data_IF_086360033667
#
_entry.id   IF_086360033667
#
_cell.length_a   1.000
_cell.length_b   1.000
_cell.length_c   1.000
_cell.angle_alpha   90.00
_cell.angle_beta   90.00
_cell.angle_gamma   90.00
#
_symmetry.space_group_name_H-M   'P 1'
#
loop_
_entity.id
_entity.type
_entity.pdbx_description
1 polymer ?
#
# COMPACT_ATOMS: atom_id res chain seq x y z
N UNK A 1 0.81 27.99 1.50
CA UNK A 1 1.90 28.64 2.69
C UNK A 1 1.25 27.42 3.82
N UNK A 2 2.08 26.20 4.03
CA UNK A 2 1.58 25.26 5.55
C UNK A 2 1.60 25.51 6.79
N UNK A 3 2.06 27.01 6.98
CA UNK A 3 1.91 27.53 8.20
C UNK A 3 0.49 28.16 8.50
N UNK A 4 -0.21 28.79 7.72
CA UNK A 4 -1.80 29.09 7.72
C UNK A 4 -3.10 28.34 8.28
N UNK A 5 -2.50 27.01 7.63
CA UNK A 5 -4.05 26.21 7.75
C UNK A 5 -3.34 25.32 9.15
N UNK A 6 -4.61 24.70 10.05
CA UNK A 6 -4.58 24.37 10.94
C UNK A 6 -5.85 22.82 10.98
N UNK A 7 -6.23 21.60 11.26
CA UNK A 7 -6.83 21.00 12.08
C UNK A 7 -6.85 20.07 10.93
N UNK A 8 -8.70 19.78 10.44
CA UNK A 8 -9.20 19.47 10.18
C UNK A 8 -9.41 19.49 8.30
N UNK A 9 -8.54 21.05 7.74
CA UNK A 9 -8.83 21.19 6.43
C UNK A 9 -7.36 20.04 5.93
N UNK A 10 -6.12 19.72 6.75
CA UNK A 10 -5.08 19.16 5.90
C UNK A 10 -5.48 17.46 6.15
N UNK A 11 -6.32 16.99 7.05
CA UNK A 11 -7.39 15.98 6.76
C UNK A 11 -7.66 15.86 5.05
N UNK A 12 -8.83 16.88 5.04
CA UNK A 12 -9.55 17.26 3.94
C UNK A 12 -8.53 17.00 2.55
N UNK A 13 -7.62 17.99 2.23
CA UNK A 13 -6.65 18.05 1.39
C UNK A 13 -5.98 16.69 1.25
N UNK A 14 -5.12 15.86 2.37
CA UNK A 14 -4.86 14.61 2.00
C UNK A 14 -6.44 13.73 1.28
N UNK A 15 -6.97 13.86 2.13
CA UNK A 15 -7.88 12.98 1.04
C UNK A 15 -7.85 13.34 -0.78
N UNK A 16 -8.55 14.59 -0.35
CA UNK A 16 -8.92 15.62 -1.62
C UNK A 16 -7.63 15.15 -2.92
N UNK A 17 -6.34 14.97 -2.31
CA UNK A 17 -5.08 15.01 -2.93
C UNK A 17 -5.02 13.24 -3.13
N UNK A 18 -6.04 12.42 -2.92
CA UNK A 18 -5.66 10.90 -2.71
C UNK A 18 -6.72 11.01 -4.04
N UNK A 19 -7.63 10.95 -4.07
CA UNK A 19 -8.66 11.33 -5.25
C UNK A 19 -8.03 12.26 -6.80
N UNK A 20 -7.51 12.71 -6.78
CA UNK A 20 -6.81 13.83 -7.71
C UNK A 20 -5.68 12.72 -8.09
N UNK A 21 -4.77 12.33 -7.38
CA UNK A 21 -3.73 11.52 -8.14
C UNK A 21 -4.52 10.42 -9.12
N UNK A 22 -5.43 9.64 -8.33
CA UNK A 22 -6.21 8.86 -8.87
C UNK A 22 -6.84 8.77 -10.60
N UNK A 23 -7.10 10.51 -9.93
CA UNK A 23 -7.85 10.95 -11.40
C UNK A 23 -6.72 10.96 -12.44
N UNK A 24 -5.57 11.87 -12.16
CA UNK A 24 -4.74 12.50 -12.82
C UNK A 24 -4.44 11.43 -13.49
N UNK A 25 -3.61 10.08 -12.53
CA UNK A 25 -2.92 8.74 -13.18
C UNK A 25 -3.79 8.02 -14.07
N UNK A 26 -5.39 7.90 -13.43
CA UNK A 26 -6.13 6.69 -14.52
C UNK A 26 -6.19 7.33 -15.55
N UNK A 27 -6.14 8.46 -16.15
CA UNK A 27 -6.79 9.93 -16.85
C UNK A 27 -5.65 9.72 -18.11
N UNK A 28 -4.53 9.64 -17.19
CA UNK A 28 -2.85 9.54 -18.38
C UNK A 28 -3.26 8.26 -18.66
N UNK A 29 -3.69 7.23 -18.02
CA UNK A 29 -3.28 5.58 -18.40
C UNK A 29 -4.37 5.21 -19.20
N UNK A 30 -5.93 6.13 -19.48
CA UNK A 30 -6.46 5.87 -20.75
C UNK A 30 -6.07 6.45 -21.41
N UNK A 31 -5.66 7.92 -21.59
CA UNK A 31 -4.84 8.31 -22.84
C UNK A 31 -3.81 7.33 -23.87
N UNK A 32 -3.25 7.00 -23.16
CA UNK A 32 -2.16 6.02 -23.12
C UNK A 32 -2.53 4.47 -23.56
N UNK A 33 -3.56 3.96 -23.20
CA UNK A 33 -4.11 2.69 -23.91
C UNK A 33 -4.60 3.05 -25.09
N UNK A 34 -5.99 4.23 -25.54
CA UNK A 34 -6.74 4.40 -26.83
C UNK A 34 -5.58 5.03 -27.96
N UNK A 35 -4.26 5.75 -27.24
CA UNK A 35 -2.98 6.07 -28.65
C UNK A 35 -2.54 4.57 -28.66
N UNK A 36 -2.45 3.69 -28.00
CA UNK A 36 -1.64 2.45 -28.11
C UNK A 36 -2.82 1.39 -29.19
N UNK A 37 -3.82 1.67 -28.72
CA UNK A 37 -4.99 1.02 -29.65
C UNK A 37 -5.49 1.54 -30.99
N UNK A 38 -4.35 2.99 -31.53
CA UNK A 38 -4.23 3.50 -32.84
C UNK A 38 -3.41 2.70 -33.65
N UNK A 39 -2.20 1.87 -32.73
CA UNK A 39 -1.29 1.48 -33.23
C UNK A 39 -1.29 -0.31 -33.20
N UNK A 40 -3.02 -0.55 -33.21
CA UNK A 40 -2.88 -2.15 -32.63
C UNK A 40 -2.68 -2.68 -31.87
N UNK A 41 -1.99 -1.76 -30.77
CA UNK A 41 -1.02 -2.43 -28.91
C UNK A 41 -2.05 -2.39 -28.25
N UNK A 42 -2.65 -3.30 -27.85
CA UNK A 42 -3.52 -3.49 -26.60
C UNK A 42 -2.93 -3.88 -25.38
N UNK A 43 -2.79 -2.51 -24.27
CA UNK A 43 -2.22 -2.41 -23.03
C UNK A 43 -3.15 -3.20 -22.17
N UNK A 44 -3.08 -3.63 -21.06
CA UNK A 44 -3.32 -4.08 -19.46
C UNK A 44 -3.64 -3.08 -18.83
N UNK A 45 -4.71 -2.66 -18.20
CA UNK A 45 -5.35 -2.00 -17.32
C UNK A 45 -4.25 -1.74 -15.99
N UNK A 46 -4.22 -0.20 -15.93
CA UNK A 46 -3.60 -0.41 -14.64
C UNK A 46 -4.19 0.05 -13.30
N UNK A 47 -5.49 0.36 -13.48
CA UNK A 47 -6.55 0.44 -12.42
C UNK A 47 -8.26 -0.12 -12.23
N UNK A 48 -8.16 -1.07 -11.31
CA UNK A 48 -8.99 -2.17 -11.08
C UNK A 48 -9.98 -1.52 -9.86
N UNK A 49 -10.73 -0.06 -10.13
CA UNK A 49 -11.10 0.19 -8.91
C UNK A 49 -10.66 -0.01 -7.76
N UNK A 50 -9.59 0.46 -7.06
CA UNK A 50 -9.03 0.42 -6.37
C UNK A 50 -9.28 1.15 -5.15
N UNK A 51 -10.29 2.16 -4.97
CA UNK A 51 -11.01 2.76 -3.65
C UNK A 51 -11.98 1.56 -3.17
N UNK A 52 -12.59 0.50 -3.89
CA UNK A 52 -13.49 -0.23 -3.46
C UNK A 52 -12.60 -1.52 -2.53
N UNK A 53 -11.62 -1.36 -2.24
CA UNK A 53 -10.89 -2.30 -1.33
C UNK A 53 -11.33 -2.74 -0.11
N UNK A 54 -11.24 -4.00 -0.06
CA UNK A 54 -11.13 -4.36 1.95
C UNK A 54 -10.10 -4.05 2.49
N UNK A 55 -8.95 -3.97 1.77
CA UNK A 55 -7.46 -4.09 2.42
C UNK A 55 -6.84 -3.68 1.87
N UNK A 56 -5.38 -3.03 2.00
CA UNK A 56 -4.63 -2.48 1.73
C UNK A 56 -3.71 -3.24 1.09
N UNK A 57 -3.25 -4.73 1.04
CA UNK A 57 -2.55 -5.77 0.15
C UNK A 57 -3.77 -6.02 -1.19
N UNK A 58 -5.02 -5.59 -1.07
CA UNK A 58 -6.32 -5.86 -2.47
C UNK A 58 -5.75 -4.10 -2.96
N UNK A 59 -5.44 -3.10 -2.05
CA UNK A 59 -5.99 -1.81 -2.71
C UNK A 59 -4.08 -1.87 -4.16
N UNK A 60 -3.32 -2.20 -3.54
CA UNK A 60 -2.43 -2.28 -4.71
C UNK A 60 -1.83 -3.26 -5.50
N UNK A 61 -3.61 -4.52 -5.65
CA UNK A 61 -3.83 -5.33 -6.75
C UNK A 61 -4.14 -4.47 -7.60
N UNK A 62 -5.11 -3.79 -7.52
CA UNK A 62 -5.55 -3.07 -7.87
C UNK A 62 -4.75 -1.54 -9.02
N UNK A 63 -4.19 -0.76 -7.95
CA UNK A 63 -3.30 0.15 -8.10
C UNK A 63 -2.15 0.00 -8.95
N UNK A 64 -2.06 0.53 -10.21
CA UNK A 64 -0.64 0.18 -10.75
C UNK A 64 -0.58 -0.95 -10.90
N UNK A 65 -1.77 -1.82 -11.61
CA UNK A 65 -1.49 -3.18 -11.45
C UNK A 65 -0.33 -3.97 -13.16
N UNK A 66 0.07 -3.04 -13.56
CA UNK A 66 1.39 -3.26 -14.37
C UNK A 66 2.59 -3.15 -13.38
N UNK A 67 2.72 -2.25 -13.25
CA UNK A 67 4.20 -1.84 -11.91
C UNK A 67 4.04 -3.15 -10.83
N UNK A 68 3.03 -3.44 -10.18
CA UNK A 68 2.80 -4.37 -9.23
C UNK A 68 3.24 -5.90 -10.13
N UNK A 69 2.77 -6.51 -11.01
CA UNK A 69 3.12 -7.32 -11.71
C UNK A 69 4.59 -7.13 -11.88
N UNK A 70 5.16 -6.51 -13.09
CA UNK A 70 6.64 -6.27 -13.06
C UNK A 70 7.28 -6.65 -12.00
N UNK A 71 6.80 -5.78 -10.69
CA UNK A 71 7.93 -6.31 -8.94
C UNK A 71 7.33 -7.61 -8.73
N UNK A 72 6.11 -8.27 -8.39
CA UNK A 72 6.08 -9.48 -8.73
C UNK A 72 6.85 -10.52 -9.54
N UNK A 73 7.05 -10.23 -10.44
CA UNK A 73 7.74 -11.23 -11.49
C UNK A 73 9.18 -11.09 -11.33
N UNK A 74 9.87 -10.04 -11.79
CA UNK A 74 11.32 -9.21 -11.47
C UNK A 74 11.56 -9.91 -10.18
N UNK A 75 11.37 -9.05 -9.22
CA UNK A 75 11.83 -9.34 -7.68
C UNK A 75 11.29 -10.37 -6.94
N UNK A 76 9.40 -10.34 -6.70
CA UNK A 76 9.37 -11.10 -5.54
C UNK A 76 9.27 -12.38 -6.04
N UNK A 77 9.10 -13.21 -7.30
CA UNK A 77 9.39 -14.31 -7.34
C UNK A 77 10.63 -14.89 -7.32
N UNK A 78 11.84 -14.46 -8.46
CA UNK A 78 12.77 -14.81 -8.08
C UNK A 78 13.21 -14.77 -6.75
N UNK A 79 13.44 -13.72 -5.72
CA UNK A 79 13.62 -13.93 -4.35
C UNK A 79 13.17 -14.81 -3.65
N UNK A 80 11.75 -15.25 -4.04
CA UNK A 80 10.74 -16.45 -3.27
C UNK A 80 11.51 -17.46 -3.13
N UNK A 81 12.35 -17.56 -4.21
CA UNK A 81 12.35 -19.43 -5.00
C UNK A 81 14.01 -19.26 -5.02
N UNK A 82 15.05 -18.26 -4.54
CA UNK A 82 16.35 -18.03 -4.18
C UNK A 82 16.67 -19.57 -3.05
N UNK A 83 17.56 -20.11 -3.41
CA UNK A 83 18.28 -20.69 -2.31
C UNK A 83 18.31 -20.36 -0.69
N UNK A 84 18.92 -19.05 -0.87
CA UNK A 84 19.56 -18.45 0.55
C UNK A 84 18.01 -18.28 1.34
N UNK A 85 16.99 -17.50 0.37
CA UNK A 85 15.38 -17.02 1.15
C UNK A 85 15.14 -18.98 1.29
N UNK A 86 15.30 -19.89 0.79
CA UNK A 86 14.75 -21.34 1.21
C UNK A 86 15.34 -21.56 2.65
N UNK A 87 16.92 -21.15 2.54
CA UNK A 87 17.45 -21.79 3.89
C UNK A 87 17.05 -21.09 4.71
N UNK A 88 16.88 -19.64 4.85
CA UNK A 88 16.16 -18.95 5.90
C UNK A 88 14.75 -19.25 6.57
N UNK A 89 13.72 -19.85 5.50
CA UNK A 89 12.59 -20.48 5.41
C UNK A 89 13.08 -21.42 6.57
N UNK A 90 13.80 -22.23 6.08
CA UNK A 90 13.98 -23.51 7.01
C UNK A 90 14.70 -23.51 8.23
N UNK A 91 15.15 -22.97 8.39
CA UNK A 91 15.66 -22.06 9.86
C UNK A 91 15.00 -21.77 10.88
N UNK A 92 13.68 -20.96 10.23
CA UNK A 92 12.45 -20.45 10.87
C UNK A 92 11.41 -21.36 11.15
N UNK A 93 11.31 -22.49 10.34
CA UNK A 93 10.74 -23.44 10.23
C UNK A 93 11.22 -24.82 11.12
N UNK A 94 11.76 -24.44 11.39
CA UNK A 94 12.73 -25.77 12.48
C UNK A 94 12.58 -25.01 14.49
N UNK A 95 12.87 -23.68 14.02
CA UNK A 95 12.54 -23.26 15.20
C UNK A 95 11.58 -22.43 15.37
N UNK A 96 10.46 -21.86 14.75
CA UNK A 96 9.58 -21.13 15.12
C UNK A 96 8.35 -22.38 14.50
N UNK A 97 8.40 -23.25 13.89
CA UNK A 97 7.33 -23.97 13.37
C UNK A 97 6.80 -23.69 11.86
N UNK A 98 5.90 -24.56 11.32
CA UNK A 98 6.11 -24.24 10.12
C UNK A 98 5.31 -22.87 9.51
N UNK A 99 4.59 -22.62 10.56
CA UNK A 99 3.90 -21.22 9.63
C UNK A 99 4.75 -20.20 9.65
N UNK A 100 5.48 -20.17 10.38
CA UNK A 100 7.37 -18.50 10.78
C UNK A 100 7.82 -19.37 8.96
N UNK A 101 7.78 -20.73 8.53
CA UNK A 101 8.69 -20.69 7.58
C UNK A 101 8.42 -20.13 6.45
N UNK A 102 6.95 -20.45 6.49
CA UNK A 102 5.64 -20.15 5.22
C UNK A 102 6.04 -18.28 5.03
N UNK A 103 5.82 -17.85 6.37
CA UNK A 103 5.56 -16.47 6.22
C UNK A 103 7.20 -15.95 6.18
N UNK A 104 8.26 -15.94 6.73
CA UNK A 104 9.31 -15.52 6.29
C UNK A 104 9.42 -15.64 4.78
N UNK A 105 8.98 -16.81 3.84
CA UNK A 105 10.05 -17.13 2.81
C UNK A 105 8.92 -15.63 2.01
N UNK A 106 8.02 -15.38 1.99
CA UNK A 106 6.85 -14.51 1.36
C UNK A 106 7.51 -12.95 2.11
N UNK A 107 7.79 -12.86 3.06
CA UNK A 107 8.08 -11.35 3.84
C UNK A 107 9.33 -10.94 3.44
N UNK A 108 10.68 -11.12 2.99
CA UNK A 108 12.26 -10.74 2.70
C UNK A 108 11.67 -10.90 1.50
N UNK A 109 11.56 -11.33 0.76
CA UNK A 109 10.91 -10.86 -0.97
C UNK A 109 10.22 -9.38 -1.05
N UNK A 110 9.27 -9.15 0.21
CA UNK A 110 7.96 -7.95 0.34
C UNK A 110 8.45 -7.11 0.65
N UNK A 111 9.57 -6.99 1.49
CA UNK A 111 10.37 -5.66 2.05
C UNK A 111 11.01 -5.28 1.22
N UNK A 112 11.69 -5.93 -0.06
CA UNK A 112 12.84 -5.54 -0.81
C UNK A 112 11.60 -4.86 -2.15
N UNK A 113 10.77 -5.59 -2.69
CA UNK A 113 9.50 -4.89 -3.53
C UNK A 113 9.18 -3.76 -2.52
N UNK A 114 8.73 -3.42 -1.76
CA UNK A 114 8.47 -2.23 -0.82
C UNK A 114 9.56 -1.28 -0.47
N UNK A 115 10.56 -1.83 -0.52
CA UNK A 115 11.83 -0.41 -0.68
C UNK A 115 12.04 -0.17 -1.84
N UNK A 116 12.52 -0.76 -3.25
CA UNK A 116 12.33 -0.73 -4.22
C UNK A 116 11.78 0.30 -4.60
N UNK A 117 9.82 0.27 -4.40
CA UNK A 117 9.37 0.74 -4.93
C UNK A 117 8.86 2.07 -4.69
N UNK A 118 9.48 2.36 -3.06
CA UNK A 118 9.66 3.71 -2.55
C UNK A 118 10.95 4.57 -3.54
N UNK A 119 11.85 3.43 -3.31
CA UNK A 119 13.10 4.07 -4.28
C UNK A 119 13.22 4.74 -5.51
N UNK A 120 11.77 3.69 -6.13
CA UNK A 120 11.47 3.92 -7.94
C UNK A 120 10.61 5.61 -7.25
N UNK A 121 9.54 5.42 -7.08
CA UNK A 121 9.09 7.28 -6.76
C UNK A 121 9.82 8.29 -6.25
N UNK A 122 10.66 7.94 -5.87
CA UNK A 122 12.04 9.19 -6.31
C UNK A 122 13.07 8.89 -4.65
N UNK A 123 14.26 9.85 -4.63
CA UNK A 123 15.56 9.34 -4.15
C UNK A 123 15.19 10.20 -2.82
N UNK A 124 14.22 10.89 -2.52
CA UNK A 124 13.93 11.66 -0.86
C UNK A 124 14.15 9.96 0.10
N UNK A 125 14.24 10.78 1.62
CA UNK A 125 13.86 9.92 2.54
C UNK A 125 12.68 9.17 2.89
N UNK A 126 11.64 10.45 2.00
CA UNK A 126 9.40 10.20 2.44
C UNK A 126 9.27 9.25 1.55
N UNK A 127 10.10 8.97 0.47
CA UNK A 127 10.06 7.70 -0.70
C UNK A 127 9.87 6.36 0.15
N UNK A 128 11.07 6.52 0.77
CA UNK A 128 11.21 5.30 1.64
C UNK A 128 10.46 4.73 2.90
N UNK A 129 10.49 6.23 3.49
CA UNK A 129 9.46 6.00 4.40
C UNK A 129 7.95 5.83 4.17
N UNK A 130 7.54 6.07 2.90
CA UNK A 130 6.22 6.07 1.94
C UNK A 130 6.19 4.12 1.86
N UNK A 131 7.20 4.21 1.17
CA UNK A 131 7.68 2.23 0.77
C UNK A 131 7.07 1.20 2.12
N UNK A 132 8.20 1.65 3.32
CA UNK A 132 8.36 1.64 4.36
C UNK A 132 6.74 1.19 5.28
N UNK A 133 5.93 2.31 4.98
CA UNK A 133 4.85 2.64 5.47
C UNK A 133 3.55 1.25 4.62
N UNK A 134 3.50 1.20 3.81
CA UNK A 134 2.50 0.46 2.74
C UNK A 134 2.98 -0.95 3.03
N UNK A 135 4.47 -1.39 2.83
CA UNK A 135 4.96 -2.74 3.23
C UNK A 135 5.20 -3.54 4.65
N UNK A 136 5.01 -2.39 5.44
CA UNK A 136 4.97 -2.76 7.06
C UNK A 136 3.38 -3.06 7.51
N UNK A 137 2.48 -2.51 6.76
CA UNK A 137 0.82 -2.13 6.70
C UNK A 137 0.99 -3.39 6.17
N UNK A 138 1.12 -4.28 5.14
CA UNK A 138 0.88 -5.44 4.35
C UNK A 138 1.27 -7.01 5.18
N UNK A 139 3.36 -6.29 5.73
CA UNK A 139 3.17 -7.84 6.19
C UNK A 139 2.75 -7.65 7.57
N UNK A 140 2.51 -6.41 8.30
CA UNK A 140 1.90 -6.55 9.53
C UNK A 140 0.37 -7.60 9.55
N UNK A 141 -0.14 -7.30 8.51
CA UNK A 141 -1.54 -7.55 8.23
C UNK A 141 -1.76 -9.23 8.22
N UNK A 142 -0.71 -9.38 7.04
CA UNK A 142 -0.43 -10.82 6.99
C UNK A 142 -0.16 -11.65 7.84
N UNK A 143 0.61 -11.41 9.08
CA UNK A 143 1.47 -12.01 9.82
C UNK A 143 0.39 -12.14 10.68
N UNK A 144 -0.40 -11.11 10.89
CA UNK A 144 -1.72 -11.25 12.29
C UNK A 144 -3.28 -11.49 11.53
N UNK A 145 -3.02 -12.07 10.20
CA UNK A 145 -4.19 -12.20 10.01
C UNK A 145 -5.38 -13.37 10.52
N UNK A 146 -4.53 -14.61 11.15
CA UNK A 146 -5.26 -15.49 11.77
C UNK A 146 -5.91 -14.85 13.41
N UNK A 147 -5.18 -13.75 14.11
CA UNK A 147 -5.61 -13.48 15.25
C UNK A 147 -6.39 -12.43 14.73
N UNK A 148 -6.40 -11.42 13.85
CA UNK A 148 -7.97 -10.94 13.30
C UNK A 148 -9.14 -11.39 13.36
N UNK A 149 -9.01 -12.93 12.71
CA UNK A 149 -9.96 -13.90 12.81
C UNK A 149 -10.67 -13.78 13.62
N UNK A 150 -9.53 -14.47 14.62
CA UNK A 150 -10.27 -14.81 15.82
C UNK A 150 -10.38 -13.94 16.74
N UNK A 151 -10.32 -12.73 16.59
CA UNK A 151 -10.99 -11.32 16.91
C UNK A 151 -12.35 -11.23 16.64
N UNK A 152 -12.75 -11.32 15.35
CA UNK A 152 -13.97 -11.03 14.59
C UNK A 152 -14.96 -11.89 14.85
N UNK A 153 -14.14 -13.28 15.32
CA UNK A 153 -15.14 -14.26 15.15
C UNK A 153 -15.43 -14.56 17.20
N UNK A 154 -14.60 -13.70 18.19
CA UNK A 154 -14.70 -13.79 19.39
C UNK A 154 -15.89 -12.24 19.78
N UNK A 155 -15.93 -11.16 18.72
CA UNK A 155 -16.40 -10.14 19.00
C UNK A 155 -17.55 -10.40 18.03
N UNK A 156 -18.22 -11.67 17.63
CA UNK A 156 -19.21 -12.51 16.72
C UNK A 156 -19.81 -11.05 15.34
N UNK A 157 -18.57 -10.51 14.95
CA UNK A 157 -18.46 -9.56 14.00
C UNK A 157 -19.02 -10.76 12.42
N UNK A 158 -19.81 -10.07 12.00
CA UNK A 158 -20.74 -10.66 10.90
C UNK A 158 -19.33 -9.82 9.58
N UNK A 159 -18.86 -10.49 8.92
CA UNK A 159 -17.65 -10.15 8.15
C UNK A 159 -18.44 -10.29 6.45
N UNK A 160 -19.61 -10.64 6.58
CA UNK A 160 -19.87 -10.84 5.36
C UNK A 160 -21.45 -9.77 5.20
N UNK A 161 -21.78 -8.67 6.09
CA UNK A 161 -22.49 -7.79 5.94
C UNK A 161 -21.61 -6.80 4.96
N UNK A 162 -22.84 -5.62 4.51
CA UNK A 162 -22.30 -4.47 3.80
C UNK A 162 -22.15 -3.44 4.94
N UNK A 163 -21.84 -3.63 6.21
CA UNK A 163 -21.67 -2.03 7.27
C UNK A 163 -20.13 -2.68 7.01
N UNK A 164 -19.61 -4.12 7.22
CA UNK A 164 -18.16 -4.47 7.79
C UNK A 164 -17.76 -4.03 6.05
N UNK A 165 -18.22 -4.49 5.10
CA UNK A 165 -17.16 -4.30 3.76
C UNK A 165 -17.04 -2.69 3.71
N UNK A 166 -18.26 -1.66 3.72
CA UNK A 166 -17.76 -0.37 3.82
C UNK A 166 -16.53 0.17 4.76
N UNK A 167 -16.95 -0.56 6.26
CA UNK A 167 -16.23 0.13 7.25
C UNK A 167 -14.66 -0.26 7.07
N UNK A 168 -14.27 -1.67 6.31
CA UNK A 168 -13.18 -2.23 5.25
C UNK A 168 -12.25 -1.20 4.16
N UNK A 169 -13.59 -0.71 3.57
CA UNK A 169 -12.99 0.04 2.27
C UNK A 169 -12.59 1.56 2.87
N UNK A 170 -13.36 2.02 3.99
CA UNK A 170 -13.26 3.56 4.14
C UNK A 170 -11.90 3.53 5.11
N UNK A 171 -11.95 2.54 5.57
CA UNK A 171 -10.60 2.11 6.57
C UNK A 171 -9.23 1.99 5.52
N UNK A 172 -9.21 0.94 4.68
CA UNK A 172 -8.47 1.02 3.62
C UNK A 172 -8.04 2.50 2.69
N UNK A 173 -8.88 3.28 2.69
CA UNK A 173 -8.81 4.75 1.75
C UNK A 173 -8.03 5.25 3.11
N UNK A 174 -8.74 5.98 4.11
CA UNK A 174 -7.89 6.63 5.26
C UNK A 174 -6.02 6.14 5.09
N UNK A 175 -6.04 4.74 5.31
CA UNK A 175 -4.84 4.12 5.29
C UNK A 175 -3.86 4.75 4.04
N UNK A 176 -4.74 4.64 2.70
CA UNK A 176 -3.80 5.40 1.76
C UNK A 176 -3.75 6.78 1.85
N UNK A 177 -4.09 7.65 2.58
CA UNK A 177 -4.52 8.41 2.62
C UNK A 177 -3.27 8.66 3.47
N UNK A 178 -3.23 8.38 4.57
CA UNK A 178 -2.44 8.25 5.16
C UNK A 178 -0.88 8.45 4.74
N UNK A 179 -0.67 7.37 4.08
CA UNK A 179 0.29 7.56 2.74
C UNK A 179 0.96 8.82 2.14
N UNK A 180 0.00 9.13 1.67
CA UNK A 180 0.47 10.46 0.92
C UNK A 180 0.55 11.78 1.94
N UNK A 181 0.63 11.66 3.36
CA UNK A 181 1.10 12.36 4.17
C UNK A 181 2.58 12.47 4.45
N UNK A 182 3.44 11.38 3.24
CA UNK A 182 4.61 11.48 3.47
C UNK A 182 5.17 12.15 2.06
N UNK A 183 4.37 11.90 1.22
CA UNK A 183 4.99 12.47 -0.19
C UNK A 183 4.54 14.13 -0.81
N UNK A 184 2.92 14.24 -0.36
CA UNK A 184 2.16 15.26 -0.26
C UNK A 184 3.16 16.85 -0.16
N UNK A 185 4.06 16.48 1.20
CA UNK A 185 4.46 17.98 1.77
C UNK A 185 5.97 17.65 1.07
N UNK A 186 6.42 17.06 0.35
CA UNK A 186 7.67 17.04 -0.47
C UNK A 186 8.68 17.34 0.10
N UNK A 187 8.77 17.33 1.79
CA UNK A 187 9.52 16.93 2.64
C UNK A 187 9.50 16.52 4.17
N UNK A 188 10.48 15.68 4.71
CA UNK A 188 10.12 15.39 6.14
C UNK A 188 10.16 16.59 6.96
N UNK A 189 10.66 17.57 7.05
CA UNK A 189 10.60 18.96 7.44
C UNK A 189 9.25 19.63 7.90
N UNK A 190 8.39 19.53 6.15
CA UNK A 190 6.82 19.88 5.73
C UNK A 190 5.86 18.48 6.46
N UNK A 191 6.63 17.51 6.17
CA UNK A 191 5.36 16.35 7.06
C UNK A 191 4.92 16.38 8.21
N UNK A 192 6.39 16.85 9.45
CA UNK A 192 6.36 17.24 10.52
C UNK A 192 4.90 18.30 11.01
N UNK A 193 5.41 19.22 9.98
CA UNK A 193 5.01 20.78 10.56
C UNK A 193 3.21 20.69 9.83
N UNK A 194 3.15 19.63 8.94
CA UNK A 194 1.64 19.31 8.48
C UNK A 194 1.02 18.90 10.30
N UNK A 195 1.80 17.60 10.14
CA UNK A 195 0.80 16.53 11.73
C UNK A 195 1.27 17.72 12.94
N UNK A 196 2.27 18.91 13.07
CA UNK A 196 1.94 19.49 14.30
C UNK A 196 0.67 20.08 13.94
N UNK A 197 0.48 21.07 12.92
CA UNK A 197 -0.61 21.69 12.97
C UNK A 197 -2.01 20.81 12.46
N UNK A 198 -1.96 19.92 12.00
CA UNK A 198 -3.16 19.21 12.00
C UNK A 198 -3.99 18.46 13.67
N UNK A 199 -2.71 18.36 14.32
CA UNK A 199 -2.99 18.23 15.79
C UNK A 199 -3.14 19.13 16.59
N UNK A 200 -2.58 20.27 16.47
CA UNK A 200 -3.06 21.43 16.94
C UNK A 200 -3.90 22.33 16.93
N UNK A 201 -5.10 21.39 17.30
CA UNK A 201 -6.67 22.10 17.51
C UNK A 201 -6.58 23.06 18.45
N UNK A 202 -6.83 24.30 18.38
CA UNK A 202 -6.79 25.53 18.55
C UNK A 202 -5.72 26.14 19.24
#
# INVERSE_FOLDING_TARGET
NIGYYRGLIFVLALMASAVQLYADFSGCMDIVEGVAELFGIKLDKNFDLPFSSQSTAEFWRRWHVTLGAWFKDYVFFPMSTASWNIKISRFFKQKFGTRAGKTVTSIVPLIVVWLLTGIWHGTGLNYVLWGCYYGGIIIISSIFQPEFKKLTTLLRINTDTAGWKYFCRIRTFLIFCGGRLLTVPGSLINTKLVIKNTLAVW
#
